data_IF_894988099561
#
_entry.id   IF_894988099561
#
_cell.length_a   1.000
_cell.length_b   1.000
_cell.length_c   1.000
_cell.angle_alpha   90.00
_cell.angle_beta   90.00
_cell.angle_gamma   90.00
#
_symmetry.space_group_name_H-M   'P 1'
#
loop_
_entity.id
_entity.type
_entity.pdbx_description
1 polymer ?
#
# COMPACT_ATOMS: atom_id res chain seq x y z
N UNK A 1 -18.61 -29.99 21.43
CA UNK A 1 -16.91 -30.13 21.14
C UNK A 1 -16.77 -30.27 19.95
N UNK A 2 -17.78 -30.38 19.01
CA UNK A 2 -17.92 -30.75 17.52
C UNK A 2 -17.80 -29.37 16.85
N UNK A 3 -18.58 -28.85 17.32
CA UNK A 3 -19.18 -27.19 16.59
C UNK A 3 -17.78 -26.43 16.63
N UNK A 4 -16.98 -26.16 17.97
CA UNK A 4 -16.36 -25.15 18.06
C UNK A 4 -15.15 -25.44 16.93
N UNK A 5 -14.96 -26.27 16.33
CA UNK A 5 -14.07 -27.04 15.24
C UNK A 5 -14.49 -26.33 13.75
N UNK A 6 -15.51 -26.27 13.62
CA UNK A 6 -16.21 -26.08 12.50
C UNK A 6 -15.88 -24.33 12.25
N UNK A 7 -16.19 -23.61 13.75
CA UNK A 7 -15.85 -22.03 13.82
C UNK A 7 -14.61 -22.06 13.19
N UNK A 8 -13.81 -22.53 13.73
CA UNK A 8 -12.14 -22.30 13.39
C UNK A 8 -11.68 -22.61 12.01
N UNK A 9 -12.23 -23.71 11.77
CA UNK A 9 -11.99 -24.02 10.01
C UNK A 9 -12.59 -23.00 9.06
N UNK A 10 -13.96 -22.47 9.49
CA UNK A 10 -14.43 -21.32 8.78
C UNK A 10 -13.88 -19.91 8.70
N UNK A 11 -13.05 -19.65 9.21
CA UNK A 11 -11.76 -18.31 9.12
C UNK A 11 -10.77 -18.15 8.12
N UNK A 12 -10.81 -19.39 7.80
CA UNK A 12 -9.48 -19.70 6.91
C UNK A 12 -9.85 -19.53 4.90
N UNK A 13 -11.11 -19.05 4.84
CA UNK A 13 -11.25 -19.41 3.48
C UNK A 13 -11.53 -17.86 3.07
N UNK A 14 -11.77 -16.90 3.94
CA UNK A 14 -12.00 -15.37 3.36
C UNK A 14 -11.02 -14.41 3.43
N UNK A 15 -9.31 -15.05 3.50
CA UNK A 15 -8.33 -14.54 3.06
C UNK A 15 -7.57 -13.55 2.36
N UNK A 16 -8.52 -13.73 1.48
CA UNK A 16 -7.79 -12.26 0.37
C UNK A 16 -8.81 -11.25 -0.06
N UNK A 17 -9.77 -11.24 0.61
CA UNK A 17 -10.59 -9.70 0.55
C UNK A 17 -10.13 -8.39 1.16
N UNK A 18 -8.96 -8.43 1.83
CA UNK A 18 -7.83 -7.25 3.13
C UNK A 18 -6.40 -7.23 1.66
N UNK A 19 -6.32 -8.25 0.69
CA UNK A 19 -4.99 -7.84 0.21
C UNK A 19 -5.13 -6.34 -0.97
N UNK A 20 -4.96 -5.24 -0.44
CA UNK A 20 -4.99 -3.92 -1.04
C UNK A 20 -4.82 -4.35 -2.46
N UNK A 21 -4.90 -3.75 -3.46
CA UNK A 21 -3.97 -3.93 -4.86
C UNK A 21 -2.76 -2.79 -4.93
N UNK A 22 -2.37 -2.12 -4.00
CA UNK A 22 -1.52 -1.25 -3.61
C UNK A 22 -0.48 -1.48 -2.42
N UNK A 23 0.86 -1.22 -2.47
CA UNK A 23 1.73 -1.58 -1.34
C UNK A 23 1.56 0.15 -0.99
N UNK A 24 1.20 0.13 0.42
CA UNK A 24 0.61 1.47 1.13
C UNK A 24 0.96 1.91 2.46
N UNK A 25 0.92 2.78 2.88
CA UNK A 25 1.91 2.76 4.70
C UNK A 25 0.47 2.60 5.39
N UNK A 26 0.66 2.03 6.26
CA UNK A 26 -0.65 1.67 7.31
C UNK A 26 -1.41 3.35 7.69
N UNK A 27 -0.52 4.42 7.89
CA UNK A 27 -0.88 5.71 7.96
C UNK A 27 -0.98 6.50 6.60
N UNK A 28 -2.00 7.40 6.27
CA UNK A 28 -2.46 8.36 5.18
C UNK A 28 -1.37 7.46 3.69
N UNK A 29 -2.02 5.98 3.81
CA UNK A 29 -1.74 5.54 2.39
C UNK A 29 -0.72 5.95 1.75
N UNK A 30 0.38 6.03 1.79
CA UNK A 30 1.35 6.36 1.06
C UNK A 30 1.62 5.78 0.41
N UNK A 31 1.67 5.30 -1.19
CA UNK A 31 2.24 4.41 -2.42
C UNK A 31 3.33 4.32 -2.25
N UNK A 32 3.99 3.06 -2.08
CA UNK A 32 5.47 2.40 -1.96
C UNK A 32 6.54 3.61 -0.78
N UNK A 33 5.85 3.35 0.41
CA UNK A 33 6.22 4.08 1.69
C UNK A 33 6.29 5.49 1.31
N UNK A 34 6.14 6.36 0.70
CA UNK A 34 5.77 7.72 -0.08
C UNK A 34 7.19 8.22 -0.42
N UNK A 35 7.76 7.43 -1.30
CA UNK A 35 8.89 7.52 -2.61
C UNK A 35 8.32 7.72 -3.69
N UNK A 36 9.26 8.38 -4.00
CA UNK A 36 8.95 8.87 -5.93
C UNK A 36 9.23 7.59 -6.84
N UNK A 37 8.36 6.89 -7.21
CA UNK A 37 8.43 6.12 -8.45
C UNK A 37 9.06 6.96 -10.08
N UNK A 38 9.22 7.95 -10.13
CA UNK A 38 9.66 8.47 -10.90
C UNK A 38 11.24 8.92 -11.07
N UNK A 39 11.98 9.27 -9.36
CA UNK A 39 12.92 9.12 -8.98
C UNK A 39 14.01 8.24 -9.18
N UNK A 40 13.34 7.16 -9.31
CA UNK A 40 13.99 5.68 -9.17
C UNK A 40 14.78 5.63 -11.23
N UNK A 41 13.93 5.64 -11.62
CA UNK A 41 14.18 5.60 -12.87
C UNK A 41 14.81 6.72 -13.40
N UNK A 42 14.99 8.23 -13.15
CA UNK A 42 15.42 9.34 -13.27
C UNK A 42 16.65 9.65 -13.05
N UNK A 43 16.76 9.34 -11.49
CA UNK A 43 18.08 9.70 -10.54
C UNK A 43 18.85 8.15 -10.57
N UNK A 44 18.41 7.14 -10.41
CA UNK A 44 19.22 5.75 -9.89
C UNK A 44 19.14 5.84 -9.33
N UNK A 45 18.11 5.90 -8.03
CA UNK A 45 18.39 5.69 -6.46
C UNK A 45 16.05 5.88 -6.17
N UNK A 46 16.79 5.63 -4.93
CA UNK A 46 14.99 5.89 -4.45
C UNK A 46 15.45 7.46 -3.97
N UNK A 47 13.94 7.94 -3.53
CA UNK A 47 14.35 9.58 -3.55
C UNK A 47 12.85 9.88 -2.91
N UNK A 48 13.07 10.24 -1.50
CA UNK A 48 11.56 10.34 -0.48
C UNK A 48 11.03 11.70 -1.25
N UNK A 49 9.68 11.40 -2.03
CA UNK A 49 8.91 12.13 -1.97
C UNK A 49 8.50 13.87 -1.39
N UNK A 50 8.13 14.69 -2.29
CA UNK A 50 7.31 15.76 -1.14
C UNK A 50 5.76 15.60 -1.09
N UNK A 51 5.43 15.96 -0.06
CA UNK A 51 4.02 16.26 0.55
C UNK A 51 3.38 17.46 0.03
N UNK A 52 3.75 18.37 -0.87
CA UNK A 52 3.60 19.13 -1.94
C UNK A 52 2.97 19.25 -3.26
N UNK A 53 4.11 17.88 -3.79
CA UNK A 53 3.69 17.10 -5.01
C UNK A 53 2.89 15.67 -4.57
N UNK A 54 1.53 15.56 -4.75
CA UNK A 54 1.13 14.25 -4.16
C UNK A 54 -0.39 14.04 -5.59
N UNK A 55 -0.54 12.89 -5.32
CA UNK A 55 -1.32 12.35 -6.44
C UNK A 55 -2.09 11.12 -6.04
N UNK A 56 -3.60 11.80 -5.75
CA UNK A 56 -4.29 10.40 -5.28
C UNK A 56 -4.78 9.48 -6.25
N UNK A 57 -4.52 7.65 -6.64
CA UNK A 57 -4.78 6.87 -7.05
C UNK A 57 -4.76 5.60 -7.08
N UNK A 58 -5.97 4.73 -6.99
CA UNK A 58 -6.87 3.66 -6.67
C UNK A 58 -5.85 3.27 -5.03
N UNK A 59 -6.43 4.33 -4.63
CA UNK A 59 -6.36 4.51 -2.86
C UNK A 59 -5.02 4.93 -2.30
N UNK A 60 -3.91 5.07 -2.96
CA UNK A 60 -2.69 5.35 -2.57
C UNK A 60 -2.72 6.32 -2.70
N UNK A 61 -1.32 7.33 -2.02
CA UNK A 61 -1.31 8.63 -2.12
C UNK A 61 0.40 8.48 -2.68
N UNK A 62 0.65 9.23 -4.17
CA UNK A 62 1.63 8.71 -4.71
C UNK A 62 2.28 10.54 -4.23
N UNK A 63 3.55 10.63 -4.14
CA UNK A 63 4.43 11.50 -3.87
C UNK A 63 5.60 11.95 -4.66
N UNK A 64 5.86 12.62 -5.32
CA UNK A 64 7.15 13.04 -6.12
C UNK A 64 7.77 14.11 -5.14
N UNK A 65 9.04 13.90 -6.19
CA UNK A 65 10.23 14.62 -5.64
C UNK A 65 10.49 16.25 -5.71
N UNK A 66 9.63 16.22 -6.73
CA UNK A 66 9.60 18.00 -7.69
C UNK A 66 8.63 17.67 -8.72
N UNK A 67 8.13 18.58 -8.90
CA UNK A 67 7.30 18.98 -9.83
C UNK A 67 7.24 18.69 -11.56
#
# INVERSE_FOLDING_TARGET
>A
MKFFKVIFFSFLLITPLFSGELNTTFFKNLAIDGYDSVAYFTEGKAVEGNSKYEYKWKGGVWRFSKK
#
